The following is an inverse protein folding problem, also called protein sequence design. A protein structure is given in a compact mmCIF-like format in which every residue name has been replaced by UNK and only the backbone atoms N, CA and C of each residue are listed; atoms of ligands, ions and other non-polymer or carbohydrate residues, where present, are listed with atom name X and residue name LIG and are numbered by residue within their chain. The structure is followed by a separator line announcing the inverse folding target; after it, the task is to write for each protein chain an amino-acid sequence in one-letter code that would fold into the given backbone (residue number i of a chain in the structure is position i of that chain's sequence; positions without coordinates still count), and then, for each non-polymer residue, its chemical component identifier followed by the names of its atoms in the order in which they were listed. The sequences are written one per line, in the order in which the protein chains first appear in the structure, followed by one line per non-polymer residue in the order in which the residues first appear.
data_IF_066935177429
#
_entry.id   IF_066935177429
#
_cell.length_a   1.000
_cell.length_b   1.000
_cell.length_c   1.000
_cell.angle_alpha   90.00
_cell.angle_beta   90.00
_cell.angle_gamma   90.00
#
_symmetry.space_group_name_H-M   'P 1'
#
loop_
_entity.id
_entity.type
_entity.pdbx_description
1 polymer ?
#
# COMPACT_ATOMS: atom_id res chain seq x y z
N UNK A 1 42.89 8.33 29.90
CA UNK A 1 42.39 7.83 28.17
C UNK A 1 41.94 7.39 28.40
N UNK A 2 41.87 6.00 27.99
CA UNK A 2 41.40 4.50 27.94
C UNK A 2 39.89 4.43 29.54
N UNK A 3 39.92 5.03 30.20
CA UNK A 3 38.76 5.33 31.07
C UNK A 3 37.78 5.73 30.78
N UNK A 4 38.05 7.12 30.16
CA UNK A 4 37.25 8.19 29.42
C UNK A 4 36.52 7.53 28.75
N UNK A 5 37.19 7.02 27.38
CA UNK A 5 36.90 6.02 26.10
C UNK A 5 35.38 5.42 26.51
N UNK A 6 36.04 4.53 27.25
CA UNK A 6 35.09 2.97 28.16
C UNK A 6 33.33 3.99 28.74
N UNK A 7 34.05 4.87 29.50
CA UNK A 7 32.79 5.49 29.72
C UNK A 7 32.31 6.53 29.26
N UNK A 8 32.49 6.74 28.02
CA UNK A 8 31.93 7.40 27.19
C UNK A 8 30.84 6.57 25.79
N UNK A 9 31.82 5.54 25.75
CA UNK A 9 31.20 4.31 25.05
C UNK A 9 29.90 3.84 25.48
N UNK A 10 30.06 3.63 27.31
CA UNK A 10 29.04 3.19 27.87
C UNK A 10 27.82 3.80 27.79
N UNK A 11 28.10 5.21 28.27
CA UNK A 11 26.90 6.54 27.93
C UNK A 11 26.35 6.31 26.95
N UNK A 12 26.76 6.52 25.73
CA UNK A 12 26.10 6.55 24.66
C UNK A 12 25.28 5.25 24.30
N UNK A 13 25.75 4.17 24.24
CA UNK A 13 25.30 2.84 24.57
C UNK A 13 23.86 2.74 25.34
N UNK A 14 24.12 3.51 26.50
CA UNK A 14 23.06 3.54 27.28
C UNK A 14 21.71 4.56 26.95
N UNK A 15 22.60 5.82 25.94
CA UNK A 15 21.77 6.82 25.66
C UNK A 15 21.20 5.89 23.87
N UNK A 16 21.97 5.10 23.41
CA UNK A 16 20.99 4.77 22.05
C UNK A 16 20.18 3.58 22.47
N UNK A 17 20.29 2.81 23.64
CA UNK A 17 19.30 1.77 24.32
C UNK A 17 18.41 2.79 24.63
N UNK A 18 18.45 3.87 25.25
CA UNK A 18 17.16 4.61 25.67
C UNK A 18 16.27 4.94 24.47
N UNK A 19 16.61 5.54 23.43
CA UNK A 19 15.99 6.18 22.63
C UNK A 19 15.62 4.91 21.89
N UNK A 20 16.55 3.55 21.44
CA UNK A 20 15.83 2.57 20.77
C UNK A 20 14.14 2.09 21.85
N UNK A 21 13.97 2.16 22.56
CA UNK A 21 13.15 2.17 23.23
C UNK A 21 11.94 2.66 23.73
N UNK A 22 12.48 4.45 23.79
CA UNK A 22 11.36 5.07 23.20
C UNK A 22 10.85 5.23 22.21
N UNK A 23 11.17 4.88 20.98
CA UNK A 23 10.78 5.01 19.66
C UNK A 23 10.35 3.55 19.38
N UNK A 24 10.50 2.64 20.54
CA UNK A 24 9.70 1.46 20.14
C UNK A 24 8.51 1.35 20.65
N UNK A 25 8.37 2.29 21.78
CA UNK A 25 7.02 2.84 22.57
C UNK A 25 6.16 3.95 21.67
N UNK A 26 6.96 4.84 20.84
CA UNK A 26 6.04 5.48 20.33
C UNK A 26 4.76 5.84 19.64
N UNK A 27 3.87 5.75 19.86
CA UNK A 27 2.72 5.74 18.73
C UNK A 27 2.71 5.68 17.48
N UNK A 28 3.48 6.21 16.53
CA UNK A 28 3.42 6.47 15.03
C UNK A 28 3.99 4.59 14.88
N UNK A 29 4.68 4.32 15.81
CA UNK A 29 5.52 2.66 15.18
C UNK A 29 4.75 1.54 15.61
N UNK A 30 3.57 1.87 16.10
CA UNK A 30 2.41 0.98 16.53
C UNK A 30 2.54 -0.11 17.73
N UNK A 31 2.10 -0.92 17.37
CA UNK A 31 2.06 -2.00 18.64
C UNK A 31 2.50 -3.45 17.95
N UNK A 32 3.12 -4.03 19.15
CA UNK A 32 3.38 -5.41 19.25
C UNK A 32 2.71 -6.61 19.34
N UNK A 33 2.79 -7.45 18.92
CA UNK A 33 2.20 -9.07 18.96
C UNK A 33 1.52 -9.52 19.86
N UNK A 34 1.30 -9.84 20.50
CA UNK A 34 0.98 -10.41 21.64
C UNK A 34 -0.81 -11.28 21.97
N UNK A 35 -0.57 -12.31 23.27
CA UNK A 35 -2.12 -12.79 23.32
C UNK A 35 -2.15 -13.55 22.36
N UNK A 36 -3.51 -13.64 22.52
CA UNK A 36 -4.26 -14.35 21.45
C UNK A 36 -4.06 -14.41 19.65
N UNK A 37 -3.67 -12.89 19.27
CA UNK A 37 -3.18 -12.50 18.01
C UNK A 37 -1.82 -13.53 17.87
N UNK A 38 -1.05 -13.43 18.83
CA UNK A 38 0.50 -14.53 18.52
C UNK A 38 0.21 -15.46 18.69
N UNK A 39 -1.10 -16.20 19.39
CA UNK A 39 -1.41 -17.81 19.12
C UNK A 39 -2.18 -17.82 17.70
N UNK A 40 -2.78 -16.84 16.93
CA UNK A 40 -3.07 -16.96 15.55
C UNK A 40 -2.40 -17.01 14.46
N UNK A 41 -1.07 -16.04 14.71
CA UNK A 41 -0.05 -16.04 14.16
C UNK A 41 0.94 -17.22 13.71
N UNK A 42 1.21 -17.34 15.20
CA UNK A 42 1.77 -18.96 15.38
C UNK A 42 1.00 -19.90 14.93
N UNK A 43 0.18 -20.03 14.63
CA UNK A 43 -0.76 -20.88 13.59
C UNK A 43 -0.82 -20.85 12.45
N UNK A 44 -0.20 -19.65 11.73
CA UNK A 44 -0.31 -19.57 10.52
C UNK A 44 0.42 -20.76 9.69
N UNK A 45 -0.02 -20.86 8.65
CA UNK A 45 0.54 -21.77 7.67
C UNK A 45 1.86 -21.05 7.21
N UNK A 46 2.30 -19.91 7.34
CA UNK A 46 3.07 -19.07 6.36
C UNK A 46 3.70 -18.00 7.28
N UNK A 47 3.91 -18.69 9.18
CA UNK A 47 4.84 -17.60 9.44
C UNK A 47 5.42 -18.96 10.32
N UNK A 48 7.08 -18.66 10.70
CA UNK A 48 7.93 -19.57 10.39
C UNK A 48 9.14 -19.06 10.78
N UNK A 49 9.90 -19.79 11.55
CA UNK A 49 10.97 -18.97 12.54
C UNK A 49 10.77 -17.69 13.45
N UNK A 50 9.43 -17.01 13.78
CA UNK A 50 9.38 -15.54 14.24
C UNK A 50 9.05 -14.63 13.65
N UNK A 51 8.75 -15.14 11.77
CA UNK A 51 8.64 -14.26 10.90
C UNK A 51 7.67 -14.69 9.59
N UNK A 52 6.80 -13.90 9.09
CA UNK A 52 6.29 -14.21 7.72
C UNK A 52 7.25 -14.75 6.43
N UNK A 53 6.64 -15.77 5.50
CA UNK A 53 7.13 -16.04 4.22
C UNK A 53 6.28 -15.75 3.39
N UNK A 54 7.35 -15.31 1.94
CA UNK A 54 6.91 -15.06 0.87
C UNK A 54 6.61 -17.00 0.24
N UNK A 55 5.65 -16.83 -0.24
CA UNK A 55 5.59 -18.38 -1.04
C UNK A 55 6.86 -18.82 -2.33
N UNK A 56 7.33 -17.54 -2.79
CA UNK A 56 8.61 -17.42 -3.58
C UNK A 56 9.86 -16.69 -2.72
N UNK A 57 10.39 -17.94 -2.52
CA UNK A 57 11.72 -17.31 -1.19
C UNK A 57 12.43 -16.40 -1.74
N UNK A 58 13.01 -15.31 -0.83
CA UNK A 58 13.39 -13.82 -1.40
C UNK A 58 15.16 -14.56 -1.47
N UNK A 59 15.88 -14.46 -2.19
CA UNK A 59 17.53 -14.03 -1.84
C UNK A 59 17.90 -14.09 -1.01
N UNK A 60 18.59 -14.16 0.09
CA UNK A 60 19.48 -13.23 1.05
C UNK A 60 19.29 -12.19 0.53
N UNK A 61 19.60 -11.13 1.25
CA UNK A 61 20.06 -9.54 0.90
C UNK A 61 21.78 -9.80 0.57
N UNK A 62 21.98 -9.40 -0.69
CA UNK A 62 23.80 -9.39 -0.59
C UNK A 62 24.43 -8.14 0.14
N UNK A 63 25.67 -8.29 0.45
CA UNK A 63 26.51 -7.03 0.51
C UNK A 63 26.68 -6.02 -0.69
N UNK A 64 26.71 -6.55 -1.32
CA UNK A 64 26.58 -5.73 -3.19
C UNK A 64 25.50 -4.55 -3.33
N UNK A 65 24.19 -5.48 -2.81
CA UNK A 65 22.68 -5.11 -3.11
C UNK A 65 22.58 -3.73 -2.23
N UNK A 66 23.12 -3.33 -1.19
CA UNK A 66 23.34 -2.37 -0.87
C UNK A 66 24.24 -1.66 -0.49
N UNK A 67 25.25 -1.53 -0.89
CA UNK A 67 26.48 -0.99 -1.68
C UNK A 67 25.96 -0.17 -2.86
N UNK A 68 25.20 -1.24 -4.00
CA UNK A 68 24.41 -0.39 -5.09
C UNK A 68 23.36 0.44 -4.77
N UNK A 69 22.40 0.12 -3.51
CA UNK A 69 21.39 1.18 -3.17
C UNK A 69 21.83 2.48 -2.61
N UNK A 70 23.04 2.23 -2.03
CA UNK A 70 23.81 3.70 -1.39
C UNK A 70 24.40 4.39 -2.80
N UNK A 71 24.91 3.79 -3.43
CA UNK A 71 25.51 4.59 -4.99
C UNK A 71 24.58 5.03 -5.79
N UNK A 72 23.29 4.18 -5.75
CA UNK A 72 22.00 5.01 -6.45
C UNK A 72 21.29 6.13 -5.59
N UNK A 73 21.44 6.24 -4.55
CA UNK A 73 20.71 7.22 -3.64
C UNK A 73 21.80 8.27 -3.65
N UNK A 74 23.16 8.11 -3.89
CA UNK A 74 24.14 9.73 -3.95
C UNK A 74 24.22 9.92 -5.14
N UNK A 75 24.87 9.02 -6.12
CA UNK A 75 24.67 9.55 -7.52
C UNK A 75 24.47 9.09 -8.79
N UNK A 76 23.05 8.57 -8.69
CA UNK A 76 21.61 8.09 -9.44
C UNK A 76 21.65 9.61 -10.33
N UNK A 77 21.22 9.53 -11.58
CA UNK A 77 20.92 10.93 -12.06
C UNK A 77 19.33 11.25 -12.67
N UNK A 78 18.57 9.86 -11.74
CA UNK A 78 16.79 9.89 -11.89
C UNK A 78 16.08 11.95 -11.28
N UNK A 79 15.25 11.98 -12.30
CA UNK A 79 14.21 13.16 -11.68
C UNK A 79 13.61 12.47 -11.01
N UNK A 80 13.49 12.06 -9.70
CA UNK A 80 12.49 11.46 -8.72
C UNK A 80 11.56 12.44 -7.52
N UNK A 81 12.04 13.41 -7.95
CA UNK A 81 10.78 14.87 -8.08
C UNK A 81 10.59 15.16 -9.17
N UNK A 82 9.18 15.46 -9.33
CA UNK A 82 8.06 16.32 -10.31
C UNK A 82 8.86 17.71 -10.61
N UNK A 83 9.23 18.35 -11.57
CA UNK A 83 10.23 19.56 -11.97
C UNK A 83 8.89 21.02 -11.53
N UNK A 84 7.78 20.25 -11.81
CA UNK A 84 6.39 21.27 -11.53
C UNK A 84 5.33 20.49 -10.42
N UNK A 85 4.01 21.42 -10.57
CA UNK A 85 3.04 20.65 -9.89
C UNK A 85 2.42 19.51 -10.65
N UNK A 86 2.12 18.73 -10.24
CA UNK A 86 1.31 17.61 -10.23
C UNK A 86 -0.28 18.40 -10.72
N UNK A 87 -0.86 17.84 -11.87
CA UNK A 87 -1.90 18.21 -11.81
C UNK A 87 -3.14 17.32 -11.06
N UNK A 88 -4.25 18.14 -10.13
CA UNK A 88 -4.86 17.15 -9.16
C UNK A 88 -6.22 17.82 -9.73
N UNK A 89 -7.00 17.13 -9.79
CA UNK A 89 -8.72 17.34 -9.81
C UNK A 89 -9.20 17.09 -8.68
N UNK A 90 -9.37 18.31 -8.20
CA UNK A 90 -9.80 18.52 -6.79
C UNK A 90 -11.48 17.71 -6.64
N UNK A 91 -11.74 17.09 -5.37
CA UNK A 91 -13.01 16.63 -5.45
C UNK A 91 -14.24 17.77 -4.95
N UNK A 92 -15.39 17.86 -5.29
CA UNK A 92 -15.69 18.79 -4.19
C UNK A 92 -16.49 18.30 -3.21
N UNK A 93 -16.71 17.97 -2.21
CA UNK A 93 -17.46 16.95 -0.58
C UNK A 93 -18.84 17.03 -1.33
N UNK A 94 -19.15 18.45 -1.59
CA UNK A 94 -20.73 17.89 -2.18
C UNK A 94 -21.31 17.09 -3.75
N UNK A 95 -19.77 16.29 -4.44
CA UNK A 95 -20.03 15.38 -4.88
C UNK A 95 -20.16 13.92 -4.47
N UNK A 96 -19.84 13.75 -3.35
CA UNK A 96 -19.36 12.70 -2.48
C UNK A 96 -20.70 12.66 -1.43
N UNK A 97 -21.56 13.64 -1.41
CA UNK A 97 -23.08 13.44 -0.45
C UNK A 97 -24.26 12.47 -0.94
N UNK A 98 -24.26 12.05 -2.22
CA UNK A 98 -25.45 11.35 -3.44
C UNK A 98 -24.93 10.06 -2.59
N UNK A 99 -25.83 9.03 -1.80
CA UNK A 99 -25.59 7.66 -1.76
C UNK A 99 -24.88 7.20 -2.89
N UNK A 100 -24.06 5.99 -2.95
CA UNK A 100 -23.47 5.12 -3.82
C UNK A 100 -24.29 4.76 -4.61
N UNK A 101 -24.80 5.34 -5.74
CA UNK A 101 -25.13 3.99 -6.65
C UNK A 101 -24.76 2.39 -6.77
N UNK A 102 -25.77 1.75 -7.76
CA UNK A 102 -25.14 0.27 -7.63
C UNK A 102 -24.32 0.43 -8.84
N UNK A 103 -23.38 -0.26 -9.04
CA UNK A 103 -22.35 -0.12 -10.19
C UNK A 103 -20.80 -0.01 -9.49
N UNK A 104 -19.74 -0.01 -9.85
CA UNK A 104 -18.18 0.25 -9.45
C UNK A 104 -17.63 1.60 -10.23
N UNK A 105 -17.28 2.66 -8.92
CA UNK A 105 -16.54 3.84 -9.71
C UNK A 105 -15.21 4.05 -8.15
N UNK A 106 -14.31 4.73 -9.03
CA UNK A 106 -13.13 4.68 -8.47
C UNK A 106 -12.39 5.61 -8.18
N UNK A 107 -11.54 6.57 -7.28
CA UNK A 107 -10.78 7.80 -7.72
C UNK A 107 -9.40 7.41 -6.71
N UNK A 108 -8.74 7.92 -7.30
CA UNK A 108 -7.26 7.74 -7.15
C UNK A 108 -7.06 8.84 -6.57
N UNK A 109 -6.81 8.65 -4.77
CA UNK A 109 -6.36 9.89 -4.25
C UNK A 109 -4.79 9.91 -3.74
N UNK A 110 -4.16 9.53 -4.26
CA UNK A 110 -2.19 9.71 -4.92
C UNK A 110 -2.04 7.92 -4.32
N UNK A 111 -0.73 8.08 -4.24
CA UNK A 111 -0.25 6.91 -4.16
C UNK A 111 -0.88 5.88 -4.39
N UNK A 112 -0.75 4.48 -3.09
CA UNK A 112 -1.81 3.75 -3.15
C UNK A 112 -3.08 3.56 -2.58
N UNK A 113 -3.54 4.85 -2.29
CA UNK A 113 -4.84 5.74 -1.97
C UNK A 113 -5.78 5.46 -3.23
N UNK A 114 -7.28 4.28 -3.00
CA UNK A 114 -8.09 4.38 -3.98
C UNK A 114 -9.40 4.59 -3.20
N UNK A 115 -10.19 5.36 -3.74
CA UNK A 115 -11.38 5.26 -2.87
C UNK A 115 -12.24 4.69 -3.86
N UNK A 116 -13.30 3.63 -3.60
CA UNK A 116 -14.33 2.72 -4.31
C UNK A 116 -15.94 2.95 -3.62
N UNK A 117 -16.55 3.38 -4.68
CA UNK A 117 -17.84 2.49 -4.57
C UNK A 117 -18.02 1.38 -5.57
N UNK A 118 -18.56 0.15 -4.65
CA UNK A 118 -18.54 -0.96 -5.30
C UNK A 118 -20.40 -1.40 -4.73
N UNK A 119 -20.76 -1.56 -5.54
CA UNK A 119 -22.13 -2.15 -5.22
C UNK A 119 -23.05 -1.33 -4.09
N UNK A 120 -22.94 0.05 -4.08
CA UNK A 120 -23.71 0.30 -3.07
C UNK A 120 -22.51 0.44 -1.94
N UNK A 121 -22.00 0.35 -1.35
CA UNK A 121 -20.72 0.54 -0.55
C UNK A 121 -19.41 1.49 -0.83
N UNK A 122 -18.89 2.35 0.68
CA UNK A 122 -18.19 3.27 0.37
C UNK A 122 -16.29 2.32 0.42
N UNK A 123 -15.46 2.19 -0.10
CA UNK A 123 -14.27 1.53 0.26
C UNK A 123 -13.37 2.52 0.20
N UNK A 124 -12.24 2.12 1.02
CA UNK A 124 -11.01 2.67 1.10
C UNK A 124 -9.63 2.05 0.85
N UNK A 125 -8.58 1.55 0.09
CA UNK A 125 -7.48 0.92 0.23
C UNK A 125 -7.08 1.70 0.55
N UNK A 126 -5.55 1.22 1.18
CA UNK A 126 -4.20 1.86 2.26
C UNK A 126 -4.48 3.49 1.78
N UNK A 127 -5.07 3.89 2.82
CA UNK A 127 -5.40 5.27 2.73
C UNK A 127 -4.69 5.85 3.65
N UNK A 128 -3.68 7.16 3.16
CA UNK A 128 -2.22 8.01 3.75
C UNK A 128 -3.10 9.21 2.89
N UNK A 129 -3.84 10.17 4.01
CA UNK A 129 -3.46 11.56 3.76
C UNK A 129 -2.69 12.50 4.66
N UNK A 130 -1.72 11.81 5.10
CA UNK A 130 -0.35 12.70 5.59
C UNK A 130 0.53 12.90 5.03
N UNK A 131 1.14 14.17 4.95
CA UNK A 131 2.30 14.94 4.21
C UNK A 131 3.34 14.31 4.53
N UNK A 132 3.85 13.56 4.73
CA UNK A 132 4.77 12.11 5.01
C UNK A 132 4.67 10.79 5.20
N UNK A 133 5.29 10.06 4.34
CA UNK A 133 5.35 8.92 4.83
C UNK A 133 6.22 8.10 5.31
N UNK A 134 6.22 8.34 7.22
CA UNK A 134 6.96 8.53 7.93
C UNK A 134 6.49 8.84 9.35
N UNK A 135 7.13 7.58 10.53
CA UNK A 135 6.57 8.13 11.82
C UNK A 135 6.93 9.35 12.63
N UNK A 136 7.54 10.13 11.57
CA UNK A 136 8.46 11.26 11.90
C UNK A 136 7.27 12.69 11.32
N UNK A 137 7.17 13.42 11.82
CA UNK A 137 6.81 14.91 11.48
C UNK A 137 7.73 15.60 11.12
N UNK A 138 7.80 16.08 9.61
CA UNK A 138 8.73 16.81 8.77
C UNK A 138 9.76 16.32 8.24
N UNK A 139 10.36 14.74 8.65
CA UNK A 139 11.36 14.06 8.34
C UNK A 139 10.74 12.70 7.92
N UNK A 140 11.66 12.26 6.30
CA UNK A 140 11.10 11.27 5.62
C UNK A 140 10.51 11.78 4.29
N UNK A 141 9.80 10.95 3.11
CA UNK A 141 9.08 11.07 2.19
C UNK A 141 7.92 11.85 1.95
N UNK A 142 8.14 13.27 1.57
CA UNK A 142 6.82 14.23 1.64
C UNK A 142 6.13 14.04 0.28
N UNK A 143 4.73 13.84 0.59
CA UNK A 143 3.85 13.89 -0.78
C UNK A 143 4.18 15.25 -1.44
N UNK A 144 4.46 14.76 -3.00
CA UNK A 144 4.71 15.60 -4.20
C UNK A 144 3.17 17.02 -4.18
N UNK A 145 2.02 16.25 -4.07
CA UNK A 145 0.95 17.31 -4.16
C UNK A 145 -0.03 17.04 -2.52
N UNK A 146 -1.17 17.65 -2.49
CA UNK A 146 -2.09 17.28 -1.62
C UNK A 146 -2.98 16.27 -1.82
N UNK A 147 -3.62 15.60 -1.35
CA UNK A 147 -5.06 14.54 -1.56
C UNK A 147 -5.77 15.31 -1.83
N UNK A 148 -6.81 14.57 -2.75
CA UNK A 148 -7.79 15.44 -3.91
C UNK A 148 -8.92 16.43 -3.30
N UNK A 149 -8.95 15.69 -2.28
CA UNK A 149 -10.38 15.62 -0.78
C UNK A 149 -9.29 15.78 0.32
N UNK A 150 -9.59 16.87 1.41
CA UNK A 150 -9.80 16.61 2.73
C UNK A 150 -10.04 15.76 3.36
N UNK A 151 -9.38 15.26 4.25
CA UNK A 151 -9.56 14.43 5.00
C UNK A 151 -10.80 14.15 5.83
N UNK A 152 -11.36 15.68 6.33
CA UNK A 152 -12.98 16.23 7.19
C UNK A 152 -14.03 16.07 5.95
N UNK A 153 -13.68 15.88 4.73
CA UNK A 153 -14.36 16.07 4.12
C UNK A 153 -14.72 14.97 2.87
N UNK A 154 -14.27 13.62 3.62
CA UNK A 154 -14.40 12.17 3.56
C UNK A 154 -16.00 11.78 3.53
N UNK A 155 -16.59 11.01 3.04
CA UNK A 155 -17.86 10.87 3.46
C UNK A 155 -18.16 9.64 4.05
N UNK A 156 -19.18 8.78 4.78
CA UNK A 156 -18.79 7.92 5.72
C UNK A 156 -18.30 6.74 4.92
N UNK A 157 -17.27 5.77 5.09
CA UNK A 157 -16.75 4.89 4.42
C UNK A 157 -17.09 3.65 5.46
N UNK A 158 -17.32 2.65 4.66
CA UNK A 158 -17.98 1.05 5.07
C UNK A 158 -16.95 0.46 5.96
N UNK A 159 -15.66 0.24 4.88
CA UNK A 159 -14.43 -0.50 5.17
C UNK A 159 -13.37 -0.08 4.41
N UNK A 160 -12.53 0.07 5.38
CA UNK A 160 -10.80 0.27 4.98
C UNK A 160 -10.01 -1.17 5.10
N UNK A 161 -9.76 -1.09 3.64
CA UNK A 161 -8.31 -2.40 3.66
C UNK A 161 -7.54 -1.84 3.51
N UNK A 162 -6.19 -2.71 4.73
CA UNK A 162 -4.89 -2.38 4.25
C UNK A 162 -3.80 -3.38 3.78
N UNK A 163 -3.39 -3.18 2.67
CA UNK A 163 -2.54 -4.43 2.45
C UNK A 163 -1.47 -4.70 3.08
N UNK A 164 -0.82 -3.95 4.30
CA UNK A 164 0.77 -3.92 4.62
C UNK A 164 0.83 -3.47 5.63
N UNK A 165 1.79 -3.22 6.62
CA UNK A 165 2.19 -2.31 7.48
C UNK A 165 3.11 -1.42 7.56
N UNK A 166 3.81 -0.71 6.01
CA UNK A 166 4.46 0.27 5.88
C UNK A 166 3.68 1.69 6.24
N UNK A 167 4.38 2.84 6.11
CA UNK A 167 4.33 3.69 6.34
C UNK A 167 3.90 4.68 5.11
N UNK A 168 3.61 4.34 4.08
CA UNK A 168 2.90 4.69 3.09
C UNK A 168 1.92 4.38 2.41
N UNK A 169 1.25 2.73 2.91
CA UNK A 169 0.43 2.33 2.96
C UNK A 169 -0.57 2.06 4.67
N UNK A 170 -0.14 2.54 5.38
CA UNK A 170 -0.49 2.48 7.13
C UNK A 170 -0.64 3.52 7.63
N UNK A 171 -1.18 4.81 7.45
CA UNK A 171 -1.11 5.91 8.33
C UNK A 171 -1.82 6.23 9.45
N UNK A 172 -1.34 6.32 10.61
CA UNK A 172 -1.56 6.49 12.10
C UNK A 172 -2.51 7.84 12.08
N UNK A 173 -2.80 8.63 11.35
CA UNK A 173 -3.53 9.31 12.13
C UNK A 173 -4.85 9.49 11.02
N UNK A 174 -4.80 8.92 9.67
CA UNK A 174 -5.51 8.81 8.90
C UNK A 174 -6.63 7.22 9.20
N UNK A 175 -5.78 6.66 10.11
CA UNK A 175 -6.88 5.13 11.10
C UNK A 175 -7.57 5.81 11.97
N UNK A 176 -7.37 6.32 12.73
CA UNK A 176 -7.70 7.00 14.13
C UNK A 176 -9.16 8.06 13.90
N UNK A 177 -8.67 9.00 12.37
CA UNK A 177 -9.21 9.95 11.86
C UNK A 177 -11.13 8.81 11.58
N UNK A 178 -10.73 7.45 10.68
CA UNK A 178 -11.65 6.93 10.43
C UNK A 178 -12.24 6.35 11.49
N UNK A 179 -11.66 5.71 12.65
CA UNK A 179 -12.03 4.96 13.25
C UNK A 179 -13.33 5.60 14.41
N UNK A 180 -12.78 6.99 14.43
CA UNK A 180 -14.12 7.62 14.87
C UNK A 180 -15.13 8.15 13.93
N UNK A 181 -15.02 7.49 13.07
CA UNK A 181 -16.29 7.85 12.11
C UNK A 181 -17.08 6.28 12.25
N UNK A 182 -17.01 5.54 12.78
CA UNK A 182 -17.24 4.24 12.44
C UNK A 182 -16.70 3.20 11.85
N UNK A 183 -15.90 3.46 11.02
CA UNK A 183 -15.29 2.58 9.77
C UNK A 183 -14.55 1.46 10.28
N UNK A 184 -15.23 0.20 9.66
CA UNK A 184 -14.87 -1.15 9.74
C UNK A 184 -13.00 -1.34 9.01
N UNK A 185 -12.31 -2.25 9.43
CA UNK A 185 -10.80 -2.22 9.23
C UNK A 185 -10.68 -3.72 9.08
N UNK A 186 -10.76 -4.14 7.76
CA UNK A 186 -10.27 -5.50 7.58
C UNK A 186 -8.25 -5.24 6.87
N UNK A 187 -7.51 -5.87 8.02
CA UNK A 187 -6.41 -6.16 7.70
C UNK A 187 -5.81 -7.38 7.54
N UNK A 188 -4.22 -7.70 7.60
CA UNK A 188 -3.14 -8.78 7.52
C UNK A 188 -3.44 -9.18 8.59
N UNK A 189 -3.40 -10.87 9.21
CA UNK A 189 -3.00 -11.01 10.39
C UNK A 189 -1.74 -10.33 10.98
N UNK A 190 -2.12 -9.64 12.27
CA UNK A 190 -0.71 -9.32 12.53
C UNK A 190 -0.80 -7.70 12.95
N UNK A 191 -1.44 -7.22 11.88
CA UNK A 191 -1.50 -5.72 11.52
C UNK A 191 -2.39 -5.00 12.29
N UNK A 192 -3.46 -5.82 13.09
CA UNK A 192 -4.30 -5.48 13.78
C UNK A 192 -3.52 -5.24 15.28
N UNK A 193 -2.72 -5.32 15.79
CA UNK A 193 -1.68 -4.74 16.94
C UNK A 193 -1.64 -3.34 16.75
N UNK A 194 -0.91 -2.87 15.61
CA UNK A 194 -1.05 -1.45 15.56
C UNK A 194 -2.56 -0.33 15.71
N UNK A 195 -3.71 -0.94 14.98
CA UNK A 195 -4.81 -0.44 15.38
C UNK A 195 -5.36 -0.80 17.07
N UNK A 196 -4.44 -1.76 17.22
CA UNK A 196 -5.29 -1.68 19.20
C UNK A 196 -4.01 -0.76 19.87
N UNK A 197 -2.96 -0.30 18.96
CA UNK A 197 -2.22 0.49 20.00
C UNK A 197 -2.73 2.28 19.67
N UNK A 198 -3.31 2.47 18.07
CA UNK A 198 -4.11 3.21 18.13
C UNK A 198 -5.47 3.28 18.61
N UNK A 199 -6.03 2.62 19.53
CA UNK A 199 -7.48 2.71 20.00
C UNK A 199 -8.57 2.64 19.17
N UNK A 200 -8.18 1.51 17.79
CA UNK A 200 -9.09 1.38 17.24
C UNK A 200 -10.16 0.15 18.16
N UNK A 201 -11.45 0.52 18.25
CA UNK A 201 -12.31 -0.58 18.97
C UNK A 201 -12.00 -2.42 18.05
N UNK A 202 -11.86 -2.33 19.13
CA UNK A 202 -12.12 -4.40 18.11
C UNK A 202 -12.48 -4.74 17.80
N UNK A 203 -14.03 -4.28 17.64
CA UNK A 203 -15.18 -4.30 16.76
C UNK A 203 -15.42 -4.25 15.69
N UNK A 204 -14.25 -2.96 15.24
CA UNK A 204 -13.95 -2.62 14.04
C UNK A 204 -12.95 -2.98 13.42
N UNK A 205 -12.45 -4.19 13.71
CA UNK A 205 -11.13 -4.38 13.44
C UNK A 205 -10.86 -6.01 12.77
N UNK A 206 -11.18 -6.25 11.52
CA UNK A 206 -10.76 -8.14 10.94
C UNK A 206 -9.91 -8.53 10.62
N UNK A 207 -9.13 -8.99 11.16
CA UNK A 207 -7.50 -9.68 11.14
C UNK A 207 -8.02 -11.04 10.26
N UNK A 208 -6.99 -10.79 9.00
CA UNK A 208 -7.39 -12.37 7.91
C UNK A 208 -5.36 -12.55 7.64
N UNK A 209 -6.01 -13.83 7.34
CA UNK A 209 -4.92 -14.51 6.72
C UNK A 209 -4.80 -15.18 5.97
N UNK A 210 -4.13 -15.02 4.96
CA UNK A 210 -4.19 -15.37 3.15
C UNK A 210 -5.45 -16.56 2.98
N UNK A 211 -6.20 -16.06 1.71
CA UNK A 211 -6.90 -16.89 1.83
C UNK A 211 -8.35 -16.55 2.62
N UNK A 212 -8.24 -16.25 3.75
CA UNK A 212 -9.57 -15.88 4.52
C UNK A 212 -10.19 -14.54 4.28
N UNK A 213 -11.80 -15.09 4.41
CA UNK A 213 -12.48 -13.65 4.29
C UNK A 213 -13.33 -12.99 5.40
N UNK A 214 -14.54 -12.35 4.78
CA UNK A 214 -15.05 -11.44 5.84
C UNK A 214 -16.34 -11.04 4.90
N UNK A 215 -17.21 -10.87 5.73
CA UNK A 215 -18.39 -10.24 4.63
C UNK A 215 -18.81 -8.77 5.47
N UNK A 216 -18.79 -7.64 4.53
CA UNK A 216 -19.36 -6.94 5.00
C UNK A 216 -20.34 -5.72 4.09
N UNK A 217 -21.41 -5.74 4.39
CA UNK A 217 -22.48 -5.24 3.96
C UNK A 217 -22.82 -5.57 2.58
N UNK A 218 -22.84 -7.13 2.20
CA UNK A 218 -22.76 -8.07 1.27
C UNK A 218 -21.79 -8.09 0.15
N UNK A 219 -20.58 -7.82 0.65
CA UNK A 219 -19.10 -7.57 -0.26
C UNK A 219 -18.35 -8.67 0.52
N UNK A 220 -17.90 -9.65 0.06
CA UNK A 220 -16.93 -10.54 0.70
C UNK A 220 -15.42 -10.18 0.50
N UNK A 221 -14.69 -9.06 1.33
CA UNK A 221 -13.71 -9.19 0.96
C UNK A 221 -12.35 -10.57 1.43
N UNK A 222 -11.49 -10.88 1.20
CA UNK A 222 -10.82 -11.67 0.77
C UNK A 222 -9.32 -11.48 0.99
N UNK A 223 -8.35 -11.82 1.77
CA UNK A 223 -6.92 -11.38 2.23
C UNK A 223 -6.19 -12.43 1.21
N UNK A 224 -6.01 -11.88 -0.03
CA UNK A 224 -5.27 -12.53 -1.12
C UNK A 224 -3.85 -12.74 -0.72
N UNK A 225 -3.02 -13.78 -1.14
CA UNK A 225 -1.37 -13.71 -1.27
C UNK A 225 -0.77 -12.27 -2.16
N UNK A 226 0.35 -11.61 -1.41
CA UNK A 226 1.38 -11.48 -1.96
C UNK A 226 2.65 -11.63 -1.98
N UNK A 227 3.41 -11.04 -2.49
CA UNK A 227 4.85 -10.85 -2.55
C UNK A 227 5.44 -9.84 -2.00
N UNK A 228 5.71 -10.04 -0.82
CA UNK A 228 6.49 -8.60 -0.03
C UNK A 228 6.71 -8.75 1.37
N UNK A 229 6.94 -8.08 1.80
CA UNK A 229 7.52 -7.62 3.52
C UNK A 229 6.86 -6.53 4.40
N UNK A 230 6.75 -6.65 5.75
CA UNK A 230 6.31 -5.97 6.38
C UNK A 230 7.58 -5.13 7.22
N UNK A 231 7.54 -3.94 7.86
CA UNK A 231 8.34 -3.46 9.06
C UNK A 231 7.75 -2.16 9.13
N UNK A 232 7.99 -1.72 10.43
CA UNK A 232 7.65 0.05 11.04
C UNK A 232 8.70 -0.07 11.80
N UNK A 233 8.88 -0.90 12.75
CA UNK A 233 10.27 -0.24 13.52
C UNK A 233 11.28 -0.79 13.86
N UNK A 234 12.33 -1.20 14.72
CA UNK A 234 14.01 -1.45 14.36
C UNK A 234 13.78 -3.04 14.43
N UNK A 235 13.01 -3.86 14.79
CA UNK A 235 13.47 -5.23 15.02
C UNK A 235 11.91 -5.79 14.87
N UNK A 236 11.11 -5.34 13.92
CA UNK A 236 9.65 -6.02 13.38
C UNK A 236 9.77 -6.32 12.33
N UNK A 237 10.93 -6.70 11.19
CA UNK A 237 11.06 -6.98 9.71
C UNK A 237 10.41 -8.81 9.74
N UNK A 238 9.26 -8.26 8.96
CA UNK A 238 7.85 -9.57 8.62
C UNK A 238 7.47 -9.82 9.72
N UNK A 239 7.42 -9.01 10.67
CA UNK A 239 6.21 -9.71 12.06
C UNK A 239 4.92 -9.57 11.70
N UNK A 240 4.56 -8.99 10.42
CA UNK A 240 2.99 -8.94 10.37
C UNK A 240 3.02 -9.33 8.61
N UNK A 241 1.81 -10.12 8.46
CA UNK A 241 1.83 -10.61 7.48
C UNK A 241 0.94 -9.31 6.54
N UNK A 242 1.18 -9.11 4.55
CA UNK A 242 1.02 -8.36 4.05
C UNK A 242 0.60 -8.68 3.04
N UNK A 243 -0.90 -8.80 2.06
CA UNK A 243 -1.67 -8.69 1.34
C UNK A 243 -1.58 -8.28 -0.22
N UNK A 244 -2.36 -9.31 -1.04
CA UNK A 244 -3.02 -8.09 -2.13
C UNK A 244 -5.13 -8.34 -1.81
N UNK A 245 -6.15 -7.66 -1.94
CA UNK A 245 -7.02 -7.59 -1.30
C UNK A 245 -8.37 -8.37 -2.61
N UNK A 246 -8.76 -9.39 -2.81
CA UNK A 246 -9.87 -9.56 -3.54
C UNK A 246 -11.35 -8.82 -2.89
N UNK A 247 -12.00 -8.08 -3.74
CA UNK A 247 -13.29 -7.84 -3.14
C UNK A 247 -14.78 -8.08 -4.00
N UNK A 248 -15.05 -8.73 -3.43
CA UNK A 248 -16.47 -9.70 -4.39
C UNK A 248 -18.25 -9.23 -4.05
N UNK A 249 -18.87 -8.19 -4.68
CA UNK A 249 -19.79 -7.88 -4.90
C UNK A 249 -20.82 -9.04 -5.53
N UNK A 250 -22.12 -8.19 -5.49
CA UNK A 250 -23.32 -8.92 -6.06
C UNK A 250 -23.40 -8.99 -7.71
N UNK A 251 -22.36 -8.09 -8.05
CA UNK A 251 -22.50 -7.57 -9.31
C UNK A 251 -20.94 -6.98 -9.97
N UNK A 252 -20.08 -6.55 -9.25
CA UNK A 252 -19.01 -6.37 -9.91
C UNK A 252 -17.99 -6.73 -8.54
N UNK A 253 -16.66 -7.20 -9.14
CA UNK A 253 -15.48 -7.71 -8.42
C UNK A 253 -14.39 -6.37 -8.69
N UNK A 254 -13.35 -6.57 -7.63
CA UNK A 254 -12.44 -5.68 -7.67
C UNK A 254 -11.06 -6.22 -6.87
N UNK A 255 -9.70 -6.29 -7.92
CA UNK A 255 -8.64 -6.66 -7.10
C UNK A 255 -7.43 -5.40 -6.65
N UNK A 256 -6.95 -5.18 -5.77
CA UNK A 256 -5.84 -4.87 -5.27
C UNK A 256 -4.86 -5.79 -5.10
N UNK A 257 -3.49 -4.98 -5.90
CA UNK A 257 -2.09 -6.26 -5.50
C UNK A 257 -1.79 -6.02 -4.34
N UNK A 258 -1.88 -4.21 -3.69
CA UNK A 258 -1.27 -3.90 -2.66
C UNK A 258 0.51 -3.59 -3.52
N UNK A 259 1.34 -3.46 -2.97
CA UNK A 259 2.62 -3.29 -3.17
C UNK A 259 3.92 -4.79 -3.93
N UNK A 260 2.92 -5.96 -3.88
CA UNK A 260 3.13 -6.85 -4.52
C UNK A 260 4.13 -6.82 -5.37
N UNK A 261 5.51 -8.16 -5.23
CA UNK A 261 6.38 -8.18 -6.10
C UNK A 261 5.82 -9.67 -7.07
N UNK A 262 6.19 -10.14 -8.39
CA UNK A 262 5.41 -11.00 -9.62
C UNK A 262 5.39 -12.52 -8.58
N UNK A 263 4.59 -13.13 -8.67
CA UNK A 263 4.46 -14.47 -8.08
C UNK A 263 3.82 -15.08 -9.01
N UNK A 264 3.39 -16.70 -8.72
CA UNK A 264 2.54 -17.33 -9.32
C UNK A 264 0.86 -16.89 -8.15
N UNK A 265 0.94 -16.69 -7.77
CA UNK A 265 -0.43 -16.18 -6.92
C UNK A 265 -0.96 -15.02 -7.56
N UNK A 266 -0.49 -14.64 -8.81
CA UNK A 266 -1.79 -13.54 -9.16
C UNK A 266 -2.38 -14.69 -10.08
N UNK A 267 -2.01 -15.40 -10.51
CA UNK A 267 -2.68 -16.72 -11.66
C UNK A 267 -3.58 -17.76 -10.75
N UNK A 268 -3.14 -17.86 -9.48
CA UNK A 268 -3.84 -18.86 -8.29
C UNK A 268 -5.19 -17.75 -8.24
N UNK A 269 -5.20 -16.22 -7.92
CA UNK A 269 -6.36 -15.62 -7.62
C UNK A 269 -6.69 -15.29 -8.43
N UNK A 270 -6.77 -15.02 -10.02
CA UNK A 270 -7.67 -14.96 -10.91
C UNK A 270 -8.53 -16.33 -11.20
N UNK A 271 -7.57 -17.52 -11.72
CA UNK A 271 -8.02 -19.15 -11.20
C UNK A 271 -9.71 -19.25 -10.50
N UNK A 272 -9.60 -18.85 -9.35
CA UNK A 272 -10.11 -18.78 -8.02
C UNK A 272 -11.61 -18.38 -7.99
N UNK A 273 -10.86 -16.38 -8.13
CA UNK A 273 -11.80 -15.36 -7.79
C UNK A 273 -11.77 -14.49 -9.28
N UNK A 274 -11.25 -14.73 -10.04
CA UNK A 274 -12.04 -13.88 -11.63
C UNK A 274 -12.78 -14.58 -12.10
N UNK A 275 -13.55 -13.79 -13.26
CA UNK A 275 -12.54 -12.51 -13.34
C UNK A 275 -12.85 -11.28 -12.66
N UNK A 276 -12.20 -10.34 -12.93
CA UNK A 276 -12.39 -9.13 -12.23
C UNK A 276 -12.72 -7.90 -12.98
N UNK A 277 -13.72 -6.73 -12.46
CA UNK A 277 -13.90 -5.78 -13.33
C UNK A 277 -12.92 -4.83 -13.32
N UNK A 278 -12.50 -4.58 -12.25
CA UNK A 278 -11.09 -3.77 -11.80
C UNK A 278 -10.30 -4.23 -11.39
N UNK A 279 -8.84 -4.30 -11.72
CA UNK A 279 -7.55 -4.36 -11.12
C UNK A 279 -6.74 -3.35 -10.87
N UNK A 280 -6.11 -3.09 -9.61
CA UNK A 280 -5.79 -1.37 -8.43
C UNK A 280 -4.12 -2.26 -8.67
N UNK A 281 -3.11 -1.88 -9.59
CA UNK A 281 -2.24 -2.71 -9.40
C UNK A 281 -0.86 -1.78 -9.40
N UNK A 282 0.26 -1.57 -8.38
CA UNK A 282 1.20 -1.04 -8.25
C UNK A 282 2.00 -1.04 -9.42
N UNK A 283 2.87 0.15 -9.91
CA UNK A 283 3.53 0.23 -10.89
C UNK A 283 4.92 0.99 -10.95
N UNK A 284 5.20 1.68 -9.52
CA UNK A 284 6.05 2.54 -9.08
C UNK A 284 6.89 1.75 -8.10
N UNK A 285 7.92 2.44 -7.57
CA UNK A 285 8.66 1.91 -6.51
C UNK A 285 9.32 0.44 -6.87
N UNK A 286 10.26 0.03 -7.75
CA UNK A 286 11.14 -0.94 -8.36
C UNK A 286 12.27 -0.19 -8.43
N UNK A 287 13.57 -0.70 -8.34
CA UNK A 287 15.07 -0.63 -8.78
C UNK A 287 16.04 -1.56 -8.96
N UNK A 288 17.21 -1.11 -9.04
CA UNK A 288 18.24 -2.53 -8.77
C UNK A 288 18.36 -2.81 -7.93
N UNK A 289 18.91 -4.27 -7.83
CA UNK A 289 19.26 -5.49 -6.96
C UNK A 289 17.78 -6.37 -6.48
N UNK A 290 18.63 -7.42 -5.93
CA UNK A 290 17.54 -8.78 -6.18
C UNK A 290 16.56 -8.14 -4.79
N UNK A 291 16.82 -7.62 -3.70
CA UNK A 291 15.63 -6.63 -2.75
C UNK A 291 14.58 -6.49 -3.27
N UNK A 292 14.37 -5.40 -4.17
CA UNK A 292 13.64 -4.81 -4.83
C UNK A 292 12.90 -5.94 -5.86
N UNK A 293 13.72 -6.41 -6.65
CA UNK A 293 12.94 -7.52 -7.75
C UNK A 293 12.03 -8.46 -7.34
N UNK A 294 12.45 -9.04 -6.01
CA UNK A 294 11.17 -10.43 -5.67
C UNK A 294 10.57 -9.47 -4.87
N UNK A 295 10.48 -7.79 -4.12
CA UNK A 295 9.75 -7.55 -3.44
C UNK A 295 8.36 -6.51 -3.92
N UNK A 296 8.76 -6.52 -5.12
CA UNK A 296 8.42 -5.11 -5.95
C UNK A 296 8.07 -5.20 -7.53
N UNK A 297 6.92 -5.65 -8.33
CA UNK A 297 6.64 -5.27 -9.96
C UNK A 297 7.38 -3.98 -10.13
N UNK A 298 7.62 -4.71 -11.66
CA UNK A 298 8.30 -3.55 -12.54
C UNK A 298 6.99 -3.47 -13.35
N UNK A 299 6.80 -1.82 -13.75
CA UNK A 299 5.78 -1.79 -14.78
C UNK A 299 4.70 -3.00 -15.68
N UNK A 300 5.99 -3.68 -16.19
CA UNK A 300 5.44 -5.11 -17.28
C UNK A 300 5.17 -6.21 -16.82
N UNK A 301 5.35 -6.37 -15.44
CA UNK A 301 5.16 -7.57 -14.60
C UNK A 301 3.89 -6.84 -13.78
N UNK A 302 3.45 -5.80 -13.66
CA UNK A 302 2.16 -5.56 -13.03
C UNK A 302 1.20 -5.46 -14.15
N UNK A 303 1.25 -5.45 -16.00
CA UNK A 303 0.20 -5.58 -17.01
C UNK A 303 0.16 -7.26 -17.25
N UNK A 304 1.76 -8.07 -16.59
CA UNK A 304 1.53 -9.34 -16.62
C UNK A 304 -0.03 -9.66 -15.41
N UNK A 305 0.54 -9.70 -14.39
CA UNK A 305 -0.51 -9.55 -13.25
C UNK A 305 -1.60 -9.12 -13.13
N UNK A 306 -2.18 -7.96 -13.64
CA UNK A 306 -3.30 -7.71 -14.63
C UNK A 306 -4.24 -8.74 -15.41
N UNK A 307 -3.15 -9.52 -16.35
CA UNK A 307 -3.53 -10.41 -17.16
C UNK A 307 -3.75 -11.34 -16.74
N UNK A 308 -3.18 -11.85 -15.12
CA UNK A 308 -3.13 -13.35 -14.58
C UNK A 308 -4.28 -13.22 -13.82
N UNK A 309 -4.93 -12.23 -13.24
CA UNK A 309 -6.07 -11.90 -12.57
C UNK A 309 -6.70 -11.84 -13.26
N UNK A 310 -6.97 -12.09 -14.32
CA UNK A 310 -8.50 -11.42 -15.50
C UNK A 310 -8.99 -10.58 -15.38
N UNK A 311 -8.59 -9.18 -14.77
CA UNK A 311 -9.01 -8.35 -14.78
C UNK A 311 -9.68 -7.23 -16.53
N UNK A 312 -10.60 -6.69 -16.26
CA UNK A 312 -11.19 -6.07 -17.10
C UNK A 312 -10.45 -4.58 -18.00
N UNK A 313 -10.33 -3.84 -16.87
CA UNK A 313 -9.63 -2.72 -16.25
C UNK A 313 -9.04 -2.86 -15.66
N UNK A 314 -7.32 -2.18 -15.71
CA UNK A 314 -6.30 -1.65 -15.27
C UNK A 314 -6.21 -0.22 -14.77
N UNK A 315 -6.24 0.23 -13.32
CA UNK A 315 -5.62 1.09 -12.69
C UNK A 315 -4.66 1.50 -12.00
N UNK A 316 -3.43 1.98 -12.62
CA UNK A 316 -1.82 2.11 -11.85
C UNK A 316 -2.03 3.06 -10.98
N UNK A 317 -1.67 2.29 -10.08
CA UNK A 317 -1.15 3.01 -8.52
C UNK A 317 0.28 3.15 -8.07
N UNK A 318 0.98 3.39 -6.68
CA UNK A 318 1.83 3.92 -6.26
C UNK A 318 3.09 4.53 -7.08
N UNK A 319 2.48 5.29 -7.84
CA UNK A 319 3.70 6.76 -8.56
C UNK A 319 3.09 7.67 -8.24
N UNK A 320 4.32 9.02 -9.03
CA UNK A 320 3.65 10.16 -8.80
C UNK A 320 3.41 10.74 -7.63
N UNK A 321 3.87 10.46 -6.46
CA UNK A 321 3.30 10.84 -5.21
C UNK A 321 4.25 10.87 -4.03
N UNK A 322 5.34 10.01 -4.20
CA UNK A 322 6.39 10.14 -2.70
C UNK A 322 7.57 10.00 -3.67
N UNK A 323 8.39 10.31 -3.10
CA UNK A 323 10.14 10.18 -3.42
C UNK A 323 10.57 8.55 -2.76
N UNK A 324 10.34 7.78 -3.30
CA UNK A 324 10.84 6.52 -2.37
C UNK A 324 11.55 5.38 -3.37
N UNK A 325 11.88 5.86 -4.66
CA UNK A 325 12.36 4.68 -5.34
C UNK A 325 13.63 5.27 -6.56
N UNK A 326 13.91 4.46 -6.69
CA UNK A 326 15.42 4.60 -8.14
C UNK A 326 15.07 4.55 -9.33
N UNK A 327 13.54 5.66 -9.62
CA UNK A 327 13.48 5.43 -10.99
C UNK A 327 12.57 7.09 -11.30
N UNK A 328 12.98 7.68 -12.57
CA UNK A 328 12.33 8.95 -12.55
C UNK A 328 10.79 8.99 -12.00
N UNK A 329 10.31 9.95 -11.71
CA UNK A 329 9.27 9.88 -10.88
C UNK A 329 7.58 9.51 -11.51
N UNK A 330 8.08 9.81 -13.16
CA UNK A 330 6.97 9.20 -14.07
C UNK A 330 7.33 8.43 -14.88
N UNK A 331 8.43 8.18 -14.75
CA UNK A 331 9.06 6.91 -15.30
C UNK A 331 7.86 5.14 -15.26
N UNK A 332 7.13 4.76 -13.94
CA UNK A 332 6.61 3.78 -14.04
C UNK A 332 5.42 3.67 -15.22
N UNK A 333 4.43 5.14 -15.16
CA UNK A 333 3.11 4.80 -15.93
C UNK A 333 3.37 4.85 -17.03
N UNK A 334 4.45 5.68 -17.98
CA UNK A 334 5.15 5.52 -19.30
C UNK A 334 5.35 4.50 -19.74
N UNK A 335 6.26 3.23 -18.86
CA UNK A 335 6.46 2.09 -18.85
C UNK A 335 5.52 1.35 -18.86
N UNK A 336 4.22 1.34 -18.40
CA UNK A 336 3.09 0.81 -17.74
C UNK A 336 2.02 0.82 -19.30
N UNK A 337 1.95 2.07 -19.31
CA UNK A 337 1.59 2.03 -20.69
C UNK A 337 1.69 1.70 -22.16
N UNK A 338 2.99 1.85 -22.01
CA UNK A 338 3.63 1.17 -23.62
C UNK A 338 3.51 -0.57 -23.14
N UNK A 339 3.66 -1.22 -21.99
CA UNK A 339 3.45 -2.20 -21.94
C UNK A 339 1.93 -2.84 -21.91
N UNK A 340 1.21 -1.77 -21.37
CA UNK A 340 -0.45 -2.69 -21.84
C UNK A 340 -0.87 -2.19 -23.27
N UNK A 341 -0.17 -0.92 -24.04
CA UNK A 341 -0.48 -0.82 -25.39
C UNK A 341 -0.30 -2.47 -26.24
N UNK A 342 1.19 -2.73 -25.97
CA UNK A 342 1.25 -4.01 -26.24
C UNK A 342 0.94 -4.94 -26.25
N UNK A 343 0.40 -5.64 -25.05
CA UNK A 343 -0.72 -6.49 -24.58
C UNK A 343 -2.06 -6.05 -25.03
N UNK A 344 -3.08 -5.18 -25.68
CA UNK A 344 -4.09 -4.81 -25.59
C UNK A 344 -4.96 -4.91 -23.96
N UNK A 345 -4.34 -3.72 -23.11
CA UNK A 345 -5.26 -4.03 -21.83
C UNK A 345 -5.56 -2.41 -21.97
N UNK A 346 -6.89 -2.35 -21.36
CA UNK A 346 -7.65 -1.22 -20.74
C UNK A 346 -6.93 -1.22 -20.00
N UNK A 347 -5.29 0.06 -20.08
CA UNK A 347 -5.16 1.09 -18.79
C UNK A 347 -5.43 2.10 -19.04
N UNK A 348 -5.84 2.54 -17.49
CA UNK A 348 -6.99 4.17 -17.29
C UNK A 348 -5.71 4.58 -16.68
N UNK A 349 -5.26 6.23 -17.07
CA UNK A 349 -4.58 7.04 -16.78
C UNK A 349 -5.43 8.16 -15.97
N UNK A 350 -6.25 8.28 -15.26
CA UNK A 350 -7.26 9.63 -14.38
C UNK A 350 -6.01 10.39 -13.90
N UNK A 351 -6.11 11.76 -13.89
CA UNK A 351 -5.35 12.65 -12.65
C UNK A 351 -5.60 11.90 -11.43
N UNK A 352 -4.69 12.61 -10.47
CA UNK A 352 -5.19 12.42 -9.29
C UNK A 352 -6.55 13.44 -8.60
N UNK A 353 -7.38 12.60 -8.51
CA UNK A 353 -9.22 12.71 -7.55
C UNK A 353 -9.98 12.68 -8.81
N UNK A 354 -9.62 12.55 -9.90
CA UNK A 354 -10.50 12.35 -11.33
C UNK A 354 -10.91 10.68 -10.92
N UNK A 355 -12.39 10.84 -11.67
CA UNK A 355 -13.39 9.73 -11.18
C UNK A 355 -12.97 8.68 -12.49
N UNK A 356 -13.20 7.54 -12.10
CA UNK A 356 -13.53 6.44 -13.26
C UNK A 356 -14.43 5.66 -13.02
N UNK A 357 -15.06 5.17 -14.10
CA UNK A 357 -16.38 4.48 -13.91
C UNK A 357 -16.13 3.26 -14.61
N UNK A 358 -16.50 2.23 -14.24
CA UNK A 358 -16.58 1.06 -14.75
C UNK A 358 -17.29 0.89 -15.59
N UNK A 359 -17.67 0.10 -17.17
CA UNK A 359 -17.92 0.38 -17.75
C UNK A 359 -18.42 1.46 -18.93
N UNK A 360 -17.91 2.67 -18.91
CA UNK A 360 -18.02 4.05 -19.07
C UNK A 360 -16.21 3.96 -20.21
N UNK A 361 -16.41 4.59 -21.00
CA UNK A 361 -15.19 4.98 -21.51
C UNK A 361 -14.80 6.54 -20.58
N UNK A 362 -12.98 6.35 -20.66
CA UNK A 362 -12.32 7.02 -19.95
C UNK A 362 -11.45 7.29 -20.45
N UNK A 363 -11.78 9.01 -21.04
CA UNK A 363 -10.52 9.00 -21.89
C UNK A 363 -9.12 9.63 -20.85
N UNK A 364 -8.47 8.56 -20.93
CA UNK A 364 -6.71 8.78 -20.73
C UNK A 364 -5.82 9.66 -21.03
N UNK A 365 -5.34 10.50 -20.45
CA UNK A 365 -4.37 11.90 -20.80
C UNK A 365 -3.11 11.73 -19.96
N UNK A 366 -2.12 11.90 -21.09
CA UNK A 366 -0.46 11.42 -20.60
C UNK A 366 -0.79 12.44 -20.04
N UNK A 367 -0.88 13.30 -18.66
CA UNK A 367 -0.69 14.73 -17.94
C UNK A 367 0.36 14.95 -17.38
N UNK A 368 1.46 13.43 -17.27
CA UNK A 368 2.62 13.48 -16.63
C UNK A 368 3.76 14.07 -17.85
N UNK A 369 3.54 14.20 -18.86
CA UNK A 369 4.12 14.88 -20.33
C UNK A 369 4.04 16.84 -20.20
N UNK A 370 3.21 17.01 -19.51
CA UNK A 370 2.64 18.49 -19.13
C UNK A 370 3.77 18.93 -17.98
N UNK A 371 4.27 18.29 -17.11
CA UNK A 371 4.61 17.86 -15.68
C UNK A 371 6.37 18.22 -15.51
N UNK A 372 6.84 17.53 -17.42
CA UNK A 372 8.32 17.10 -17.83
C UNK A 372 9.21 18.49 -18.16
#
# INVERSE_FOLDING_TARGET
MIRGFIWAVVVLSFIAIGIALFLENWPPFGGTISGERLKRVQASSHYHDGEFANTLPHPPLESGDVWGYLIEQLFGDQIRVPPSSIPISAIPPASMLAPPAPGLRTIWLGHSSVYIELDGLRLLVDPVFSDYASPFHGIGPKRFHPPPIAMTDLPKIDAVMVSHDHYDHLDMRTIQYLSSRGTHFVVPLGVGAHLDEWDVPKRQITELDWWGSAEIGGLTIICTPAQHYSSRGIFDYKATLWSSWSVIGPMHRIFYSGDSGFADHFQQIGNRLGPFDLGIFKVGQYGPGASWIYSHMNPEDAVKAHLAVQADRMLPVSWGTFDIAFHDWDEPIRRAVKAANAQNVDLVTPRVGEVVIVGEPLRSHSWWEEVR
#
